data_IF_560694559792
#
_entry.id   IF_560694559792
#
_cell.length_a   1.000
_cell.length_b   1.000
_cell.length_c   1.000
_cell.angle_alpha   90.00
_cell.angle_beta   90.00
_cell.angle_gamma   90.00
#
_symmetry.space_group_name_H-M   'P 1'
#
loop_
_entity.id
_entity.type
_entity.pdbx_description
1 polymer ?
#
# COMPACT_ATOMS: atom_id res chain seq x y z
N UNK A 1 -17.14 -23.92 18.92
CA UNK A 1 -16.00 -22.67 18.79
C UNK A 1 -15.31 -23.09 17.39
N UNK A 2 -15.48 -22.53 16.32
CA UNK A 2 -14.70 -22.52 14.84
C UNK A 2 -13.37 -21.86 15.07
N UNK A 3 -12.40 -22.85 15.54
CA UNK A 3 -11.00 -21.80 15.90
C UNK A 3 -10.29 -20.98 14.44
N UNK A 4 -9.90 -19.78 15.07
CA UNK A 4 -9.20 -18.65 13.77
C UNK A 4 -8.88 -19.29 12.57
N UNK A 5 -8.08 -20.33 12.32
CA UNK A 5 -7.48 -21.06 11.48
C UNK A 5 -8.59 -21.70 10.30
N UNK A 6 -9.74 -21.56 10.20
CA UNK A 6 -10.50 -21.85 9.17
C UNK A 6 -11.38 -20.74 8.24
N UNK A 7 -11.18 -19.37 8.59
CA UNK A 7 -11.49 -18.73 7.31
C UNK A 7 -10.84 -18.32 6.47
N UNK A 8 -11.08 -19.15 5.19
CA UNK A 8 -10.74 -18.93 4.11
C UNK A 8 -10.20 -17.31 3.52
N UNK A 9 -9.12 -16.90 3.31
CA UNK A 9 -8.17 -15.49 3.13
C UNK A 9 -8.96 -14.75 1.98
N UNK A 10 -9.63 -13.82 1.89
CA UNK A 10 -10.35 -13.54 0.92
C UNK A 10 -9.15 -12.68 0.18
N UNK A 11 -8.17 -12.04 0.26
CA UNK A 11 -6.92 -11.36 -0.15
C UNK A 11 -6.21 -12.09 -1.22
N UNK A 12 -6.73 -13.63 -1.12
CA UNK A 12 -6.10 -14.77 -2.21
C UNK A 12 -6.26 -14.41 -3.75
N UNK A 13 -7.67 -13.99 -3.50
CA UNK A 13 -7.76 -13.32 -4.65
C UNK A 13 -7.42 -12.67 -6.02
N UNK A 14 -6.25 -11.66 -4.92
CA UNK A 14 -4.71 -11.22 -5.68
C UNK A 14 -4.06 -11.93 -6.54
N UNK A 15 -3.80 -13.76 -6.16
CA UNK A 15 -3.27 -14.16 -6.87
C UNK A 15 -3.69 -14.42 -7.94
N UNK A 16 -4.88 -14.20 -8.47
CA UNK A 16 -5.78 -14.47 -10.15
C UNK A 16 -5.13 -13.48 -10.71
N UNK A 17 -4.50 -13.34 -12.38
CA UNK A 17 -4.33 -12.58 -12.87
C UNK A 17 -5.20 -11.60 -13.50
N UNK A 18 -6.42 -12.07 -13.73
CA UNK A 18 -7.72 -11.58 -14.38
C UNK A 18 -8.11 -10.35 -13.55
N UNK A 19 -7.71 -10.40 -12.01
CA UNK A 19 -8.20 -9.14 -11.27
C UNK A 19 -7.34 -8.25 -10.93
N UNK A 20 -5.93 -9.07 -11.46
CA UNK A 20 -4.48 -7.59 -11.74
C UNK A 20 -4.90 -7.11 -12.53
N UNK A 21 -5.10 -7.78 -13.80
CA UNK A 21 -5.04 -6.81 -15.04
C UNK A 21 -6.34 -6.45 -15.31
N UNK A 22 -7.94 -6.17 -14.86
CA UNK A 22 -8.97 -5.57 -14.18
C UNK A 22 -7.98 -4.25 -13.69
N UNK A 23 -7.62 -4.28 -12.60
CA UNK A 23 -6.82 -3.18 -11.36
C UNK A 23 -5.98 -2.57 -12.09
N UNK A 24 -5.21 -2.97 -12.64
CA UNK A 24 -3.96 -2.70 -13.67
C UNK A 24 -4.62 -1.36 -14.39
N UNK A 25 -5.06 -1.89 -15.31
CA UNK A 25 -5.97 -1.09 -16.51
C UNK A 25 -7.08 -0.36 -15.93
N UNK A 26 -8.08 -0.08 -14.76
CA UNK A 26 -9.31 0.25 -14.88
C UNK A 26 -9.04 0.76 -13.68
N UNK A 27 -8.99 0.03 -12.59
CA UNK A 27 -8.82 1.26 -10.89
C UNK A 27 -7.74 1.73 -10.40
N UNK A 28 -6.49 1.51 -10.73
CA UNK A 28 -5.51 2.01 -10.25
C UNK A 28 -5.33 3.63 -10.44
N UNK A 29 -5.49 3.77 -12.32
CA UNK A 29 -6.14 5.12 -12.55
C UNK A 29 -7.09 5.93 -11.83
N UNK A 30 -8.16 5.47 -11.55
CA UNK A 30 -9.51 6.05 -11.55
C UNK A 30 -9.21 6.33 -9.37
N UNK A 31 -8.06 5.91 -9.08
CA UNK A 31 -8.12 6.13 -7.30
C UNK A 31 -7.80 7.56 -7.53
N UNK A 32 -8.61 8.48 -6.36
CA UNK A 32 -8.71 9.87 -6.14
C UNK A 32 -7.53 10.22 -5.79
N UNK A 33 -6.92 11.17 -5.88
CA UNK A 33 -5.75 12.03 -5.24
C UNK A 33 -4.76 11.00 -5.06
N UNK A 34 -4.11 10.43 -5.83
CA UNK A 34 -3.27 8.83 -6.27
C UNK A 34 -2.11 10.15 -6.16
N UNK A 35 -1.95 10.87 -7.11
CA UNK A 35 -0.70 11.57 -7.75
C UNK A 35 -0.41 12.20 -6.28
N UNK A 36 -1.07 13.56 -5.59
CA UNK A 36 -1.05 13.99 -4.47
C UNK A 36 -0.47 13.00 -3.11
N UNK A 37 -1.43 11.81 -3.06
CA UNK A 37 -0.76 10.80 -2.00
C UNK A 37 0.46 10.25 -2.19
N UNK A 38 1.56 10.55 -3.21
CA UNK A 38 2.45 9.78 -3.67
C UNK A 38 3.72 11.17 -3.60
N UNK A 39 3.07 12.33 -3.92
CA UNK A 39 3.42 13.66 -3.46
C UNK A 39 4.11 13.84 -2.44
N UNK A 40 2.93 13.75 -1.22
CA UNK A 40 2.98 13.60 -0.16
C UNK A 40 4.03 12.56 0.60
N UNK A 41 3.60 11.56 0.03
CA UNK A 41 4.83 9.89 0.96
C UNK A 41 6.39 10.74 0.14
N UNK A 42 6.56 11.77 -1.23
CA UNK A 42 8.06 11.84 -1.64
C UNK A 42 8.41 13.06 -0.61
N UNK A 43 7.75 14.06 -0.31
CA UNK A 43 7.83 14.96 0.88
C UNK A 43 8.28 14.66 2.06
N UNK A 44 7.40 13.47 2.68
CA UNK A 44 7.54 13.25 3.80
C UNK A 44 8.93 12.86 4.26
N UNK A 45 9.49 11.45 3.34
CA UNK A 45 10.60 10.78 2.93
C UNK A 45 11.66 11.78 2.85
N UNK A 46 12.11 13.00 2.09
CA UNK A 46 12.82 14.19 1.71
C UNK A 46 13.08 14.61 3.44
N UNK A 47 11.79 14.99 3.70
CA UNK A 47 12.07 16.09 5.41
C UNK A 47 13.12 15.24 6.07
N UNK A 48 13.38 13.72 6.15
CA UNK A 48 13.82 12.80 7.23
C UNK A 48 15.00 13.21 6.66
N UNK A 49 15.78 14.33 5.91
CA UNK A 49 17.48 14.63 5.75
C UNK A 49 18.49 13.51 5.57
N UNK A 50 17.96 12.13 6.17
CA UNK A 50 19.00 11.26 6.07
C UNK A 50 19.15 10.58 4.56
N UNK A 51 20.30 10.50 3.95
CA UNK A 51 20.41 9.66 2.89
C UNK A 51 19.36 8.43 2.80
N UNK A 52 18.79 8.45 1.28
CA UNK A 52 18.05 7.50 1.06
C UNK A 52 18.71 6.35 0.50
N UNK A 53 19.34 5.21 0.76
CA UNK A 53 20.36 4.29 0.00
C UNK A 53 19.29 3.27 -0.21
N UNK A 54 18.47 2.78 0.97
CA UNK A 54 17.71 1.43 0.89
C UNK A 54 16.65 1.52 0.90
N UNK A 55 15.56 0.74 0.17
CA UNK A 55 14.07 1.24 0.42
C UNK A 55 13.19 -0.22 0.11
N UNK A 56 12.47 -0.67 0.71
CA UNK A 56 11.67 -1.81 0.81
C UNK A 56 10.37 -1.12 -0.02
N UNK A 57 9.60 -1.69 -0.65
CA UNK A 57 8.10 -1.85 -0.60
C UNK A 57 7.21 -3.03 -0.82
N UNK A 58 6.53 -2.76 0.54
CA UNK A 58 5.57 -3.81 1.27
C UNK A 58 4.14 -4.01 0.29
N UNK A 59 3.61 -5.34 0.00
CA UNK A 59 2.47 -5.08 -1.10
C UNK A 59 2.94 -4.13 -2.33
N UNK A 60 3.62 -4.58 -3.22
CA UNK A 60 4.23 -3.49 -3.82
C UNK A 60 3.39 -3.35 -5.13
N UNK A 61 2.56 -4.30 -5.33
CA UNK A 61 1.94 -4.54 -6.60
C UNK A 61 2.32 -4.24 -7.79
N UNK A 62 2.35 -3.50 -8.43
CA UNK A 62 2.85 -3.27 -10.01
C UNK A 62 4.17 -1.90 -10.06
N UNK A 63 4.41 -1.70 -8.26
CA UNK A 63 6.16 -1.02 -7.81
C UNK A 63 5.63 0.40 -8.48
N UNK A 64 4.59 1.00 -8.11
CA UNK A 64 4.28 2.29 -8.53
C UNK A 64 5.05 3.50 -7.67
N UNK A 65 4.65 3.12 -6.38
CA UNK A 65 5.63 3.49 -5.19
C UNK A 65 6.96 3.49 -5.59
N UNK A 66 7.49 2.41 -5.68
CA UNK A 66 9.17 2.30 -5.81
C UNK A 66 9.15 2.83 -7.29
N UNK A 67 8.85 2.97 -8.12
CA UNK A 67 9.07 3.74 -9.38
C UNK A 67 9.47 5.23 -9.30
N UNK A 68 8.32 6.02 -8.14
CA UNK A 68 8.02 7.39 -7.43
C UNK A 68 9.45 7.92 -6.66
N UNK A 69 9.69 6.40 -5.84
CA UNK A 69 11.03 6.86 -5.06
C UNK A 69 12.19 6.94 -5.94
N UNK A 70 12.51 5.89 -6.87
CA UNK A 70 13.68 5.60 -7.73
C UNK A 70 13.65 6.83 -8.33
N UNK A 71 12.51 7.21 -9.23
CA UNK A 71 12.75 8.38 -9.99
C UNK A 71 13.42 9.82 -8.89
N UNK A 72 12.70 9.79 -7.74
CA UNK A 72 13.53 11.01 -6.85
C UNK A 72 15.15 10.21 -5.67
N UNK A 73 15.30 9.04 -6.10
CA UNK A 73 16.37 8.69 -5.27
C UNK A 73 16.92 7.90 -6.13
N UNK A 74 17.59 7.87 -7.39
CA UNK A 74 18.11 7.06 -8.50
C UNK A 74 19.37 6.44 -8.32
N UNK A 75 19.98 6.47 -7.18
CA UNK A 75 21.10 5.52 -6.76
C UNK A 75 20.55 4.28 -5.90
N UNK A 76 19.56 4.40 -4.99
CA UNK A 76 19.28 3.81 -3.71
C UNK A 76 18.55 2.43 -4.45
N UNK A 77 18.66 1.07 -3.45
CA UNK A 77 18.96 -0.26 -3.88
C UNK A 77 17.42 -0.63 -3.52
N UNK A 78 16.62 -0.91 -4.21
CA UNK A 78 15.11 -1.35 -4.25
C UNK A 78 14.50 -2.66 -3.84
N UNK A 79 13.90 -3.15 -2.79
CA UNK A 79 13.75 -4.45 -2.47
C UNK A 79 11.92 -4.52 -2.69
N UNK A 80 11.13 -4.89 -3.30
CA UNK A 80 9.85 -5.00 -3.64
C UNK A 80 9.25 -6.21 -3.40
N UNK A 81 8.22 -6.41 -2.38
CA UNK A 81 7.38 -7.48 -2.07
C UNK A 81 6.31 -7.84 -2.03
N UNK A 82 5.93 -8.71 -2.44
CA UNK A 82 4.09 -8.98 -2.80
C UNK A 82 4.30 -10.45 -2.75
N UNK A 83 2.84 -11.05 -2.49
CA UNK A 83 2.96 -12.21 -2.38
C UNK A 83 1.92 -12.72 -3.87
N UNK A 84 1.52 -11.81 -4.55
CA UNK A 84 0.94 -12.15 -6.07
C UNK A 84 2.17 -12.31 -7.02
N UNK A 85 1.78 -13.27 -7.70
CA UNK A 85 3.25 -13.16 -9.00
C UNK A 85 2.80 -12.33 -10.30
N UNK A 86 1.65 -12.44 -10.54
CA UNK A 86 1.13 -11.63 -11.41
C UNK A 86 1.71 -9.77 -10.98
N UNK A 87 1.49 -9.78 -10.45
CA UNK A 87 1.77 -8.10 -9.74
C UNK A 87 3.56 -7.87 -9.80
N UNK A 88 4.17 -9.09 -8.95
CA UNK A 88 5.73 -9.09 -9.39
C UNK A 88 5.96 -9.02 -10.85
N UNK A 89 5.58 -9.36 -11.79
CA UNK A 89 5.78 -9.83 -13.25
C UNK A 89 5.21 -8.27 -13.93
N UNK A 90 4.15 -7.50 -13.54
CA UNK A 90 4.16 -6.37 -14.03
C UNK A 90 4.97 -5.15 -13.41
N UNK A 91 5.66 -5.12 -11.59
CA UNK A 91 6.53 -4.60 -10.95
C UNK A 91 7.65 -4.53 -12.16
N UNK A 92 8.23 -5.62 -12.46
CA UNK A 92 9.78 -6.36 -13.03
C UNK A 92 9.61 -5.75 -14.22
N UNK A 93 8.15 -5.23 -15.24
CA UNK A 93 8.19 -4.81 -16.37
C UNK A 93 8.11 -3.45 -16.34
N UNK A 94 7.61 -2.80 -15.45
CA UNK A 94 7.85 -1.61 -15.27
C UNK A 94 9.47 -1.00 -14.36
N UNK A 95 9.88 -1.63 -14.18
CA UNK A 95 11.29 -1.26 -13.53
C UNK A 95 12.62 -2.03 -14.15
N UNK A 96 12.46 -2.25 -15.49
CA UNK A 96 13.41 -3.34 -16.11
C UNK A 96 14.29 -2.40 -16.52
N UNK A 97 14.30 -1.09 -16.87
CA UNK A 97 15.76 -0.48 -17.09
C UNK A 97 16.16 0.13 -15.70
N UNK A 98 15.85 0.01 -14.75
CA UNK A 98 16.31 0.73 -13.69
C UNK A 98 17.51 -0.05 -13.15
N UNK A 99 18.52 0.77 -13.05
CA UNK A 99 20.29 0.28 -12.02
C UNK A 99 20.36 1.09 -10.87
N UNK A 100 20.31 0.73 -9.94
CA UNK A 100 20.94 -0.82 -9.76
C UNK A 100 19.57 -1.25 -9.75
N UNK A 101 19.13 -2.68 -10.86
CA UNK A 101 18.04 -2.99 -10.72
C UNK A 101 17.28 -3.75 -9.36
N UNK A 102 16.46 -3.64 -8.98
CA UNK A 102 15.27 -3.91 -8.10
C UNK A 102 15.36 -5.64 -7.44
N UNK A 103 15.39 -5.66 -6.40
CA UNK A 103 15.07 -7.19 -5.99
C UNK A 103 13.49 -7.30 -5.71
N UNK A 104 13.27 -8.28 -6.36
CA UNK A 104 11.68 -8.96 -6.11
C UNK A 104 11.85 -10.19 -5.13
N UNK A 105 10.91 -9.98 -4.50
CA UNK A 105 10.66 -11.29 -3.05
C UNK A 105 9.22 -11.56 -3.37
N UNK A 106 8.98 -12.77 -3.81
CA UNK A 106 7.54 -13.18 -3.65
C UNK A 106 7.68 -13.60 -1.98
N UNK A 107 6.67 -13.44 -1.24
CA UNK A 107 6.25 -13.41 0.22
C UNK A 107 4.94 -12.75 0.33
N UNK A 108 4.70 -13.20 2.02
CA UNK A 108 3.03 -13.29 2.26
C UNK A 108 3.60 -11.87 3.41
N UNK A 109 3.25 -11.12 3.37
CA UNK A 109 2.92 -10.27 4.63
C UNK A 109 1.85 -10.45 5.63
N UNK A 110 1.23 -12.02 5.55
CA UNK A 110 0.22 -12.22 6.81
C UNK A 110 0.83 -13.19 7.57
N UNK A 111 1.86 -13.42 7.01
CA UNK A 111 3.16 -14.71 8.07
C UNK A 111 4.48 -13.97 8.13
N UNK A 112 5.03 -13.99 9.53
CA UNK A 112 6.25 -12.84 9.58
C UNK A 112 7.37 -13.78 8.68
N UNK A 113 7.72 -14.85 8.26
CA UNK A 113 8.62 -15.12 7.20
C UNK A 113 8.88 -14.24 6.28
N UNK A 114 8.41 -13.59 5.84
CA UNK A 114 8.87 -12.38 5.14
C UNK A 114 10.16 -11.83 5.18
N UNK A 115 9.64 -11.26 6.56
CA UNK A 115 11.17 -10.58 7.43
C UNK A 115 12.49 -11.37 7.09
N UNK A 116 12.83 -12.58 7.24
CA UNK A 116 13.89 -13.66 6.96
C UNK A 116 14.45 -13.44 5.16
N UNK A 117 13.21 -13.60 4.23
CA UNK A 117 13.27 -12.99 2.90
C UNK A 117 14.06 -11.74 2.91
N UNK A 118 13.87 -10.85 3.92
CA UNK A 118 14.57 -9.31 3.09
C UNK A 118 15.81 -8.88 3.92
N UNK A 119 15.72 -9.77 5.07
CA UNK A 119 16.73 -9.55 6.06
C UNK A 119 18.22 -9.26 6.23
N UNK A 120 18.86 -9.81 4.94
CA UNK A 120 19.71 -9.38 4.03
C UNK A 120 20.27 -8.34 3.54
N UNK A 121 19.24 -7.42 3.45
CA UNK A 121 18.40 -6.05 2.80
C UNK A 121 18.74 -5.00 3.75
N UNK A 122 18.40 -5.33 4.85
CA UNK A 122 18.12 -4.48 6.10
C UNK A 122 19.85 -3.85 6.69
N UNK A 123 19.46 -2.89 7.19
CA UNK A 123 18.19 -1.87 7.43
C UNK A 123 17.81 -1.01 6.05
N UNK A 124 16.77 -0.57 5.97
CA UNK A 124 16.29 0.03 5.28
C UNK A 124 16.17 1.70 5.24
N UNK A 125 16.35 2.54 4.90
CA UNK A 125 16.52 4.20 4.94
C UNK A 125 15.14 4.27 4.94
N UNK A 126 14.30 3.64 4.00
CA UNK A 126 12.57 4.18 3.78
C UNK A 126 11.50 2.18 3.80
N UNK A 127 10.79 2.58 3.98
CA UNK A 127 9.59 1.21 4.37
C UNK A 127 8.20 2.08 3.58
N UNK A 128 8.12 1.62 2.54
CA UNK A 128 6.44 2.58 1.82
C UNK A 128 5.58 0.44 1.47
N UNK A 129 4.35 1.41 1.86
CA UNK A 129 3.32 0.38 1.94
C UNK A 129 2.31 1.08 0.79
N UNK A 130 1.40 0.63 -0.11
CA UNK A 130 0.36 1.02 -0.81
C UNK A 130 -1.08 0.51 -1.27
N UNK A 131 -1.73 0.31 -0.44
CA UNK A 131 -3.26 -0.42 -0.65
C UNK A 131 -3.26 -1.69 -0.59
N UNK A 132 -2.23 -2.06 0.48
CA UNK A 132 -1.95 -4.15 0.72
C UNK A 132 -2.29 -4.08 2.00
N UNK A 133 -1.72 -3.10 3.52
CA UNK A 133 -1.82 -3.57 4.80
C UNK A 133 -3.40 -3.67 4.61
N UNK A 134 -4.08 -3.08 4.19
CA UNK A 134 -5.80 -3.36 4.51
C UNK A 134 -6.70 -4.32 4.61
N UNK A 135 -5.81 -5.33 3.74
CA UNK A 135 -6.22 -6.89 3.76
C UNK A 135 -5.91 -7.38 4.94
N UNK A 136 -4.77 -7.56 5.55
CA UNK A 136 -4.57 -7.61 6.81
C UNK A 136 -5.69 -7.53 8.33
N UNK A 137 -5.44 -8.85 9.05
CA UNK A 137 -6.48 -8.70 10.44
C UNK A 137 -5.40 -7.75 11.60
N UNK A 138 -6.24 -7.03 12.12
CA UNK A 138 -5.63 -6.03 12.87
C UNK A 138 -4.57 -6.10 14.48
N UNK A 139 -4.58 -7.75 14.22
CA UNK A 139 -3.70 -8.01 15.28
C UNK A 139 -2.36 -8.18 14.17
N UNK A 140 -2.82 -8.50 12.91
CA UNK A 140 -1.33 -9.18 12.27
C UNK A 140 -1.19 -7.23 11.94
N UNK A 141 -1.83 -6.18 11.36
CA UNK A 141 -0.84 -5.16 10.84
C UNK A 141 0.07 -4.71 12.12
N UNK A 142 -0.63 -4.32 13.21
CA UNK A 142 0.46 -4.66 14.46
C UNK A 142 1.12 -4.76 14.69
N UNK A 143 2.04 -6.42 14.23
CA UNK A 143 2.59 -7.21 14.46
C UNK A 143 3.78 -6.60 13.25
N UNK A 144 2.99 -6.89 11.81
CA UNK A 144 3.78 -5.91 10.57
C UNK A 144 4.80 -4.78 11.08
N UNK A 145 3.64 -4.17 11.63
CA UNK A 145 4.37 -2.19 12.00
C UNK A 145 5.75 -2.19 13.17
N UNK A 146 5.52 -3.77 13.67
CA UNK A 146 6.50 -3.88 14.45
C UNK A 146 7.94 -4.41 14.38
N UNK A 147 7.60 -5.50 13.22
CA UNK A 147 8.83 -5.94 11.82
C UNK A 147 9.41 -5.10 11.33
N UNK A 148 8.17 -3.74 10.63
CA UNK A 148 9.10 -2.98 9.73
C UNK A 148 9.79 -1.93 10.71
N UNK A 149 9.70 -1.38 11.88
CA UNK A 149 10.01 -0.92 12.87
C UNK A 149 11.74 -1.70 13.15
N UNK A 150 11.47 -2.65 13.36
CA UNK A 150 12.90 -3.77 13.58
C UNK A 150 13.98 -3.36 12.50
N UNK A 151 13.14 -3.44 11.07
CA UNK A 151 14.02 -3.45 10.02
C UNK A 151 14.09 -2.35 8.76
N UNK A 152 14.19 -1.54 9.93
CA UNK A 152 14.38 0.14 9.82
C UNK A 152 15.88 0.21 9.89
N UNK A 153 16.38 1.30 9.85
CA UNK A 153 17.55 2.47 10.27
C UNK A 153 17.33 3.35 10.91
N UNK A 154 18.12 3.33 12.01
CA UNK A 154 17.78 4.39 13.01
C UNK A 154 17.56 5.65 12.32
N UNK A 155 16.55 6.79 12.41
CA UNK A 155 15.75 7.56 11.58
C UNK A 155 15.10 7.27 10.28
N UNK A 156 15.28 6.13 10.37
CA UNK A 156 14.39 5.49 8.97
C UNK A 156 13.22 5.75 9.09
N UNK A 157 11.76 6.45 8.14
CA UNK A 157 10.55 6.40 7.49
C UNK A 157 10.22 4.84 7.24
N UNK A 158 8.90 4.95 7.91
CA UNK A 158 7.97 4.34 7.31
C UNK A 158 6.36 5.29 6.83
N UNK A 159 6.29 4.57 5.49
CA UNK A 159 5.11 5.41 5.26
C UNK A 159 3.85 4.79 4.44
N UNK A 160 2.83 4.71 4.65
CA UNK A 160 1.40 3.56 4.20
C UNK A 160 0.54 4.90 3.56
N UNK A 161 0.27 4.40 2.74
CA UNK A 161 -0.67 4.89 1.78
C UNK A 161 -1.76 4.06 1.86
N UNK A 162 -2.99 4.13 2.37
CA UNK A 162 -3.88 3.20 2.65
C UNK A 162 -5.08 3.90 2.29
N UNK A 163 -6.08 2.59 2.43
CA UNK A 163 -7.52 2.75 2.28
C UNK A 163 -8.08 1.98 4.04
N UNK A 164 -8.58 3.60 5.01
CA UNK A 164 -9.12 3.37 5.99
C UNK A 164 -10.05 3.38 6.03
N UNK A 165 -10.48 2.91 7.65
CA UNK A 165 -12.24 2.79 7.39
C UNK A 165 -12.64 4.08 8.30
N UNK A 166 -13.81 4.18 8.03
CA UNK A 166 -14.85 5.27 7.88
C UNK A 166 -15.60 5.44 9.85
N UNK A 167 -15.33 6.06 10.09
CA UNK A 167 -16.05 6.26 11.50
C UNK A 167 -17.64 5.95 11.72
N UNK A 168 -18.28 6.30 10.17
CA UNK A 168 -19.65 6.12 10.29
C UNK A 168 -20.03 5.32 8.60
N UNK A 169 -21.16 4.95 8.68
CA UNK A 169 -21.71 4.37 7.34
C UNK A 169 -21.84 6.13 6.32
N UNK A 170 -22.52 6.79 7.13
CA UNK A 170 -22.42 8.25 6.37
C UNK A 170 -21.23 8.73 5.45
N UNK A 171 -20.07 8.89 6.35
CA UNK A 171 -19.03 9.04 5.71
C UNK A 171 -18.26 8.02 4.52
N UNK A 172 -18.67 6.64 5.14
CA UNK A 172 -18.29 5.18 3.99
C UNK A 172 -18.96 5.88 2.81
N UNK A 173 -20.52 6.14 2.99
CA UNK A 173 -20.96 6.23 1.44
C UNK A 173 -20.46 7.53 0.87
N UNK A 174 -20.31 8.56 1.50
CA UNK A 174 -19.76 9.88 0.96
C UNK A 174 -18.30 9.36 0.24
N UNK A 175 -17.80 8.45 1.17
CA UNK A 175 -16.25 7.78 0.11
C UNK A 175 -16.32 7.25 -1.30
N UNK A 176 -17.43 6.35 -0.86
CA UNK A 176 -17.61 5.32 -2.10
C UNK A 176 -18.41 6.04 -3.25
N UNK A 177 -18.86 6.95 -2.87
CA UNK A 177 -19.59 8.61 -4.10
C UNK A 177 -18.28 9.09 -5.01
N UNK A 178 -17.46 9.50 -3.89
CA UNK A 178 -16.90 10.10 -4.53
C UNK A 178 -15.45 9.33 -5.73
N UNK A 179 -15.53 8.09 -4.91
CA UNK A 179 -14.39 7.01 -5.27
C UNK A 179 -15.17 6.79 -7.48
N UNK A 180 -16.13 6.00 -6.51
CA UNK A 180 -17.39 6.03 -8.11
C UNK A 180 -17.16 7.34 -8.93
N UNK A 181 -17.55 8.51 -8.79
CA UNK A 181 -17.42 9.54 -9.61
C UNK A 181 -15.63 9.62 -10.12
N UNK A 182 -14.74 9.16 -9.44
CA UNK A 182 -13.42 9.14 -10.00
C UNK A 182 -13.13 8.24 -10.94
N UNK A 183 -13.55 7.41 -10.88
CA UNK A 183 -13.38 5.79 -11.95
C UNK A 183 -14.28 6.68 -13.29
N UNK A 184 -15.37 7.18 -12.97
CA UNK A 184 -16.08 7.28 -13.82
C UNK A 184 -15.73 8.43 -14.75
N UNK A 185 -15.03 9.42 -14.43
CA UNK A 185 -14.55 10.03 -14.75
C UNK A 185 -12.77 9.44 -15.56
N UNK A 186 -12.25 8.72 -14.97
CA UNK A 186 -11.01 8.13 -15.72
C UNK A 186 -11.50 7.40 -16.42
N UNK A 187 -12.77 6.59 -16.64
CA UNK A 187 -13.21 5.65 -17.68
C UNK A 187 -13.61 6.41 -18.98
N UNK A 188 -14.43 7.71 -18.74
CA UNK A 188 -15.08 8.62 -19.85
C UNK A 188 -13.61 9.30 -20.48
N UNK A 189 -12.30 9.57 -19.72
CA UNK A 189 -11.26 10.49 -20.19
C UNK A 189 -10.54 9.20 -21.46
N UNK A 190 -10.67 7.77 -21.01
CA UNK A 190 -10.20 6.51 -22.10
C UNK A 190 -11.30 6.68 -23.07
N UNK A 191 -12.76 6.67 -22.64
CA UNK A 191 -13.45 6.50 -24.23
C UNK A 191 -14.04 5.21 -24.32
N UNK A 192 -14.43 4.85 -22.71
CA UNK A 192 -15.16 3.96 -22.16
C UNK A 192 -16.48 4.36 -21.84
N UNK A 193 -17.53 4.02 -22.71
CA UNK A 193 -19.02 4.49 -22.65
C UNK A 193 -19.13 4.01 -21.65
N UNK A 194 -19.13 3.08 -20.26
CA UNK A 194 -19.52 3.21 -19.19
C UNK A 194 -20.31 3.90 -18.87
N UNK A 195 -21.79 3.96 -18.04
CA UNK A 195 -22.29 4.99 -17.49
C UNK A 195 -21.72 4.91 -15.87
N UNK A 196 -22.39 5.83 -14.88
CA UNK A 196 -21.68 6.12 -13.78
C UNK A 196 -22.48 4.70 -12.61
N UNK A 197 -23.92 4.36 -13.53
CA UNK A 197 -24.72 3.40 -12.61
C UNK A 197 -24.02 2.11 -12.69
N UNK A 198 -23.51 1.99 -14.12
CA UNK A 198 -23.00 0.86 -14.43
C UNK A 198 -21.14 0.54 -13.45
N UNK A 199 -20.52 1.71 -13.64
CA UNK A 199 -19.92 1.97 -12.69
C UNK A 199 -19.72 1.25 -10.63
N UNK A 200 -20.73 2.15 -10.44
CA UNK A 200 -21.26 1.79 -9.40
C UNK A 200 -21.51 0.56 -8.98
N UNK A 201 -22.47 -0.20 -9.56
CA UNK A 201 -22.84 -1.16 -9.76
C UNK A 201 -21.07 -2.08 -9.66
N UNK A 202 -20.39 -2.12 -10.26
CA UNK A 202 -18.92 -2.79 -10.37
C UNK A 202 -18.18 -2.83 -8.95
N UNK A 203 -18.00 -1.82 -8.60
CA UNK A 203 -17.65 -1.06 -7.97
C UNK A 203 -17.98 -1.57 -6.22
N UNK A 204 -19.61 -1.82 -6.17
CA UNK A 204 -20.04 -2.46 -5.25
C UNK A 204 -19.94 -4.14 -5.22
N UNK A 205 -20.31 -4.36 -6.29
CA UNK A 205 -20.05 -6.01 -6.23
C UNK A 205 -18.78 -6.58 -6.79
N UNK A 206 -17.52 -5.74 -6.59
CA UNK A 206 -16.18 -6.31 -6.63
C UNK A 206 -15.75 -7.26 -5.83
N UNK A 207 -15.29 -8.52 -6.23
CA UNK A 207 -14.59 -9.47 -5.82
C UNK A 207 -13.88 -9.39 -4.66
N UNK A 208 -12.42 -8.33 -4.80
CA UNK A 208 -12.13 -7.89 -3.62
C UNK A 208 -12.42 -7.37 -2.45
N UNK A 209 -13.64 -6.60 -2.30
CA UNK A 209 -14.46 -5.91 -1.44
C UNK A 209 -14.08 -6.69 0.04
N UNK A 210 -14.52 -7.94 0.11
CA UNK A 210 -14.69 -8.72 0.97
C UNK A 210 -13.32 -9.11 1.31
N UNK A 211 -12.28 -8.76 0.79
CA UNK A 211 -10.84 -9.21 1.24
C UNK A 211 -10.14 -7.67 2.00
N UNK A 212 -11.14 -6.52 2.15
CA UNK A 212 -10.82 -5.39 3.35
C UNK A 212 -10.78 -5.76 4.70
N UNK A 213 -10.11 -5.27 5.27
CA UNK A 213 -10.17 -5.80 7.04
C UNK A 213 -9.70 -4.34 7.52
N UNK A 214 -10.15 -3.05 6.99
CA UNK A 214 -10.62 -1.62 7.31
C UNK A 214 -10.05 -1.31 8.84
N UNK A 215 -8.66 -0.71 9.40
CA UNK A 215 -8.98 0.06 10.35
C UNK A 215 -9.09 1.40 10.48
N UNK A 216 -9.48 2.13 11.53
CA UNK A 216 -9.22 3.71 11.79
C UNK A 216 -7.64 3.69 11.41
N UNK A 217 -7.54 5.22 10.82
CA UNK A 217 -6.31 5.74 10.55
C UNK A 217 -5.68 6.14 11.91
N UNK A 218 -6.37 6.92 12.89
CA UNK A 218 -6.29 7.31 14.03
C UNK A 218 -5.60 5.89 15.26
N UNK A 219 -6.07 4.87 14.82
CA UNK A 219 -5.89 3.51 15.63
C UNK A 219 -4.77 2.85 14.89
N UNK A 220 -4.38 3.09 13.69
CA UNK A 220 -2.71 2.35 12.91
C UNK A 220 -1.92 3.26 13.36
N UNK A 221 -2.08 4.93 13.93
CA UNK A 221 -0.98 5.99 14.06
C UNK A 221 -0.78 5.56 15.62
N UNK A 222 -2.13 5.22 16.53
CA UNK A 222 -1.64 4.62 17.96
C UNK A 222 -0.40 3.47 17.81
N UNK A 223 -1.27 2.96 17.17
CA UNK A 223 -0.26 1.33 17.12
C UNK A 223 1.23 1.90 16.91
N UNK A 224 1.59 2.87 15.86
CA UNK A 224 2.92 3.15 15.47
C UNK A 224 3.63 3.48 16.48
N UNK A 225 2.98 4.71 17.25
CA UNK A 225 3.28 5.09 18.84
C UNK A 225 3.42 4.28 19.78
N UNK A 226 3.05 3.36 19.56
CA UNK A 226 3.03 2.27 20.78
C UNK A 226 4.17 1.38 20.44
N UNK A 227 4.64 1.13 19.35
CA UNK A 227 5.64 0.45 19.15
C UNK A 227 7.14 1.03 18.53
N UNK A 228 7.02 2.48 19.82
CA UNK A 228 8.17 3.38 19.91
C UNK A 228 8.67 4.30 18.59
N UNK A 229 7.41 4.42 17.82
CA UNK A 229 8.09 5.45 16.33
C UNK A 229 7.68 6.61 16.41
N UNK A 230 8.87 7.44 16.33
CA UNK A 230 8.55 8.67 16.56
C UNK A 230 8.01 9.75 15.41
N UNK A 231 7.72 10.84 15.69
CA UNK A 231 6.84 11.88 14.54
C UNK A 231 5.55 11.56 13.50
N UNK A 232 5.27 10.57 14.26
CA UNK A 232 3.57 9.50 14.24
C UNK A 232 2.79 10.94 13.97
N UNK A 233 2.28 10.72 12.29
CA UNK A 233 0.86 11.53 11.96
C UNK A 233 0.19 11.05 10.46
N UNK A 234 -1.11 11.49 10.29
CA UNK A 234 -1.57 11.19 9.47
C UNK A 234 -1.24 12.55 8.10
N UNK A 235 -0.50 12.58 7.38
CA UNK A 235 -0.19 12.99 6.48
C UNK A 235 -0.60 13.77 5.34
N UNK A 236 -2.08 13.06 5.25
CA UNK A 236 -2.97 13.15 4.20
C UNK A 236 -4.34 12.39 4.47
N UNK A 237 -5.30 12.93 4.36
CA UNK A 237 -6.53 12.37 4.52
C UNK A 237 -7.51 13.02 3.68
N UNK A 238 -8.24 12.21 3.15
CA UNK A 238 -9.39 12.53 2.01
C UNK A 238 -10.38 11.13 2.38
N UNK A 239 -11.34 11.33 3.27
CA UNK A 239 -12.23 10.38 3.81
C UNK A 239 -11.77 9.16 3.85
N UNK A 240 -11.69 8.00 3.34
CA UNK A 240 -11.18 6.92 3.71
C UNK A 240 -9.72 6.15 2.88
N UNK A 241 -9.41 7.74 2.45
CA UNK A 241 -7.72 7.51 1.59
C UNK A 241 -7.26 8.41 2.69
N UNK A 242 -5.91 7.61 3.22
CA UNK A 242 -5.16 7.97 3.77
C UNK A 242 -3.67 8.37 3.39
N UNK A 243 -2.79 9.11 3.98
CA UNK A 243 -0.76 8.78 4.10
C UNK A 243 -0.61 8.21 5.14
N UNK A 244 -0.37 8.04 6.33
CA UNK A 244 0.16 8.27 7.62
C UNK A 244 1.23 7.19 7.68
N UNK A 245 2.54 7.84 8.71
CA UNK A 245 3.50 6.53 9.09
C UNK A 245 3.86 7.69 10.51
N UNK A 246 5.65 7.37 10.13
CA UNK A 246 6.21 7.41 11.65
C UNK A 246 7.81 6.68 11.47
N UNK A 247 8.80 7.33 11.99
CA UNK A 247 10.01 7.59 11.84
C UNK A 247 10.69 6.65 13.03
N UNK A 248 11.60 5.44 12.73
CA UNK A 248 11.91 5.19 13.75
C UNK A 248 13.02 6.28 14.15
N UNK A 249 13.26 5.97 15.85
CA UNK A 249 14.10 6.88 16.18
C UNK A 249 15.58 6.91 15.95
N UNK A 250 16.34 8.00 16.46
CA UNK A 250 17.99 7.77 16.03
C UNK A 250 19.25 6.90 17.34
#
# INVERSE_FOLDING_TARGET
MRTETDMVRQDEVWKGAALVDRFLDGVRGGIPFAAEQIDVMLRVVAACGAPVRRVADLGCGDGILTRALLAAYPAAAATLVDFSEPMLTAARARLADRVPPPRFVAADLAHSVWVEAVADRAPFDVVVSGYAIHHLPDARKRTLYGEIGALLAPGGMFVNIEHVASRSGWIEAISDAAMIDSLHAFHTTRGAGKSREQIADEYVHRPDKAANILAPVEAQCDWLRALGFADVDCFFKVFELAVFGGRRPA
#
